data_IF_116784300567
#
_entry.id   IF_116784300567
#
_cell.length_a   1.000
_cell.length_b   1.000
_cell.length_c   1.000
_cell.angle_alpha   90.00
_cell.angle_beta   90.00
_cell.angle_gamma   90.00
#
_symmetry.space_group_name_H-M   'P 1'
#
loop_
_entity.id
_entity.type
_entity.pdbx_description
1 polymer ?
#
# COMPACT_ATOMS: atom_id res chain seq x y z
N UNK A 1 3.39 10.10 -20.90
CA UNK A 1 3.67 8.74 -21.76
C UNK A 1 2.64 7.72 -21.96
N UNK A 2 2.85 6.82 -22.77
CA UNK A 2 1.27 6.22 -22.79
C UNK A 2 2.40 4.60 -22.05
N UNK A 3 1.38 4.18 -21.31
CA UNK A 3 1.51 2.81 -20.19
C UNK A 3 2.74 1.94 -20.76
N UNK A 4 3.29 1.32 -21.87
CA UNK A 4 3.83 0.39 -22.44
C UNK A 4 5.28 1.11 -22.21
N UNK A 5 5.67 2.52 -22.79
CA UNK A 5 6.52 2.96 -22.57
C UNK A 5 7.32 3.38 -20.91
N UNK A 6 6.08 3.75 -20.09
CA UNK A 6 6.49 4.16 -18.75
C UNK A 6 6.97 2.64 -18.28
N UNK A 7 6.08 1.39 -18.75
CA UNK A 7 6.83 0.28 -18.30
C UNK A 7 8.37 0.17 -18.57
N UNK A 8 8.55 0.01 -20.05
CA UNK A 8 9.81 -0.26 -20.65
C UNK A 8 10.97 0.73 -20.19
N UNK A 9 10.77 1.91 -19.71
CA UNK A 9 11.67 2.85 -19.19
C UNK A 9 11.99 2.38 -17.69
N UNK A 10 10.95 2.25 -16.97
CA UNK A 10 10.59 1.56 -15.43
C UNK A 10 11.94 0.24 -15.07
N UNK A 11 11.80 -0.51 -16.27
CA UNK A 11 12.56 -1.97 -16.12
C UNK A 11 13.68 -1.33 -16.60
N UNK A 12 14.07 -0.76 -17.64
CA UNK A 12 15.49 -0.12 -18.23
C UNK A 12 16.13 0.50 -16.71
N UNK A 13 15.38 1.28 -16.08
CA UNK A 13 15.92 1.81 -14.94
C UNK A 13 16.25 0.94 -13.65
N UNK A 14 15.70 -0.09 -13.55
CA UNK A 14 16.13 -1.13 -12.81
C UNK A 14 16.53 -1.95 -12.73
N UNK A 15 17.00 -2.02 -13.97
CA UNK A 15 18.30 -2.91 -14.64
C UNK A 15 19.32 -2.38 -14.60
N UNK A 16 19.97 -0.42 -14.28
CA UNK A 16 20.82 0.50 -14.47
C UNK A 16 21.28 0.57 -13.04
N UNK A 17 20.48 0.48 -12.28
CA UNK A 17 20.83 1.09 -11.07
C UNK A 17 20.74 0.23 -9.88
N UNK A 18 21.08 0.58 -8.38
CA UNK A 18 21.72 -0.42 -7.51
C UNK A 18 20.28 0.17 -7.14
N UNK A 19 19.30 -0.69 -6.75
CA UNK A 19 18.47 -0.78 -5.89
C UNK A 19 18.55 -1.50 -4.60
N UNK A 20 19.56 -2.17 -4.12
CA UNK A 20 19.79 -2.14 -2.84
C UNK A 20 20.52 -1.67 -1.57
N UNK A 21 20.60 -0.06 -2.20
CA UNK A 21 20.85 0.89 -1.68
C UNK A 21 19.52 1.28 -0.58
N UNK A 22 18.42 1.41 -1.29
CA UNK A 22 17.72 1.77 -0.56
C UNK A 22 16.92 0.82 0.82
N UNK A 23 17.74 0.65 1.62
CA UNK A 23 17.20 -0.04 2.87
C UNK A 23 16.81 0.35 3.91
N UNK A 24 15.66 0.49 5.06
CA UNK A 24 14.84 1.18 5.86
C UNK A 24 14.87 -0.37 6.83
N UNK A 25 15.91 -0.28 8.20
CA UNK A 25 15.62 -1.59 8.91
C UNK A 25 15.95 -2.92 8.35
N UNK A 26 16.43 -3.01 7.21
CA UNK A 26 16.39 -4.38 6.85
C UNK A 26 15.32 -4.64 5.59
N UNK A 27 14.72 -3.30 5.31
CA UNK A 27 13.73 -4.02 4.31
C UNK A 27 14.51 -3.09 2.74
N UNK A 28 14.04 -3.83 1.78
CA UNK A 28 14.16 -2.94 0.62
C UNK A 28 13.25 -2.29 0.39
N UNK A 29 13.38 -1.04 0.31
CA UNK A 29 11.57 -0.19 -0.20
C UNK A 29 11.62 0.57 -2.03
N UNK A 30 12.61 0.00 -2.72
CA UNK A 30 12.51 -0.16 -4.23
C UNK A 30 10.87 -0.22 -4.38
N UNK A 31 10.10 -0.65 -3.93
CA UNK A 31 9.04 -0.90 -4.48
C UNK A 31 8.26 0.66 -4.25
N UNK A 32 8.59 1.15 -3.18
CA UNK A 32 8.17 2.61 -3.21
C UNK A 32 8.50 3.61 -4.22
N UNK A 33 9.67 3.33 -4.84
CA UNK A 33 10.20 3.96 -6.05
C UNK A 33 9.93 3.65 -7.15
N UNK A 34 9.58 2.17 -7.21
CA UNK A 34 8.95 1.77 -8.64
C UNK A 34 7.62 2.37 -8.66
N UNK A 35 6.59 2.56 -7.80
CA UNK A 35 5.63 2.98 -7.47
C UNK A 35 5.90 4.66 -7.94
N UNK A 36 6.39 5.74 -7.60
CA UNK A 36 6.52 6.86 -7.70
C UNK A 36 6.76 6.81 -8.84
N UNK A 37 8.20 6.07 -9.35
CA UNK A 37 7.98 6.25 -11.55
C UNK A 37 6.63 5.33 -12.04
N UNK A 38 6.10 4.46 -11.79
CA UNK A 38 4.93 4.47 -12.18
C UNK A 38 3.62 5.87 -12.39
N UNK A 39 3.46 5.70 -11.21
CA UNK A 39 2.15 7.29 -11.23
C UNK A 39 3.05 8.44 -12.04
N UNK A 40 4.82 8.87 -12.15
CA UNK A 40 4.91 10.06 -12.75
C UNK A 40 4.75 9.74 -14.05
N UNK A 41 5.35 8.69 -14.86
CA UNK A 41 5.32 8.64 -16.15
C UNK A 41 4.18 8.12 -16.63
N UNK A 42 3.13 7.94 -15.93
CA UNK A 42 1.89 7.58 -16.36
C UNK A 42 0.89 8.26 -16.27
N UNK A 43 1.28 9.35 -15.37
CA UNK A 43 0.71 10.56 -15.28
C UNK A 43 0.34 11.85 -16.42
N UNK A 44 -0.59 11.65 -17.19
CA UNK A 44 -0.89 12.55 -18.27
C UNK A 44 -0.91 14.02 -17.23
N UNK A 45 0.23 14.51 -18.14
CA UNK A 45 0.47 15.73 -17.45
C UNK A 45 -1.15 16.53 -17.49
N UNK A 46 -2.53 16.20 -16.77
CA UNK A 46 -3.21 17.05 -16.42
C UNK A 46 -2.13 18.64 -16.10
N UNK A 47 -2.44 19.77 -16.38
CA UNK A 47 -1.52 20.61 -16.44
C UNK A 47 -2.18 21.30 -15.29
N UNK A 48 -3.02 21.00 -14.30
CA UNK A 48 -3.34 21.75 -13.11
C UNK A 48 -2.36 21.01 -11.83
N UNK A 49 -1.64 22.01 -12.06
CA UNK A 49 -0.43 22.41 -11.29
C UNK A 49 -1.31 23.84 -10.32
N UNK A 50 -2.35 23.79 -9.90
CA UNK A 50 -2.80 24.84 -9.59
C UNK A 50 -2.01 24.31 -7.63
N UNK A 51 -0.97 24.89 -7.23
CA UNK A 51 -0.34 25.26 -6.19
C UNK A 51 -1.72 25.98 -5.29
N UNK A 52 -2.55 24.81 -4.91
CA UNK A 52 -3.39 25.39 -3.45
C UNK A 52 -2.27 25.65 -2.67
N UNK A 53 -2.20 27.33 -2.64
CA UNK A 53 -1.74 27.57 -1.20
C UNK A 53 -2.60 27.05 -0.51
N UNK A 54 -2.42 26.60 1.18
CA UNK A 54 -3.03 25.92 1.73
C UNK A 54 -3.71 26.87 2.92
N UNK A 55 -4.93 26.78 1.92
CA UNK A 55 -5.67 27.50 3.07
C UNK A 55 -5.81 27.04 4.69
N UNK A 56 -6.26 28.05 5.91
CA UNK A 56 -6.64 27.59 7.01
C UNK A 56 -7.21 26.55 7.61
N UNK A 57 -8.09 26.73 6.54
CA UNK A 57 -9.07 25.16 6.27
C UNK A 57 -8.38 23.47 6.35
N UNK A 58 -7.40 23.84 5.68
CA UNK A 58 -6.52 22.68 5.46
C UNK A 58 -5.14 22.56 6.35
N UNK A 59 -4.72 23.48 7.09
CA UNK A 59 -4.34 23.70 7.81
C UNK A 59 -5.36 23.26 9.39
N UNK A 60 -6.11 23.14 9.36
CA UNK A 60 -7.25 22.29 10.54
C UNK A 60 -7.33 20.96 10.27
N UNK A 61 -7.57 20.83 8.85
CA UNK A 61 -8.05 18.75 8.89
C UNK A 61 -6.75 18.78 8.61
N UNK A 62 -5.25 19.45 8.99
CA UNK A 62 -4.32 18.87 9.20
C UNK A 62 -3.99 18.07 10.63
N UNK A 63 -4.17 19.18 11.36
CA UNK A 63 -4.35 19.24 12.53
C UNK A 63 -5.39 18.08 13.30
N UNK A 64 -6.60 18.04 12.63
CA UNK A 64 -7.38 17.28 12.71
C UNK A 64 -6.94 15.51 12.81
N UNK A 65 -6.34 15.43 11.52
CA UNK A 65 -5.90 14.61 11.64
C UNK A 65 -4.99 13.57 12.38
N UNK A 66 -4.25 14.61 12.42
CA UNK A 66 -2.81 14.75 13.26
C UNK A 66 -3.68 14.03 14.68
N UNK A 67 -4.65 14.36 15.41
CA UNK A 67 -5.23 14.45 16.71
C UNK A 67 -6.10 13.23 16.30
N UNK A 68 -6.69 12.79 15.23
CA UNK A 68 -7.09 11.41 15.00
C UNK A 68 -6.18 10.11 15.35
N UNK A 69 -5.21 10.49 15.04
CA UNK A 69 -3.75 10.03 14.59
C UNK A 69 -3.36 9.08 15.88
N UNK A 70 -3.11 10.09 16.54
CA UNK A 70 -2.64 10.01 18.10
C UNK A 70 -3.77 9.28 18.64
N UNK A 71 -5.07 9.63 18.60
CA UNK A 71 -6.32 9.29 19.28
C UNK A 71 -6.16 7.58 19.17
N UNK A 72 -6.23 7.44 18.39
CA UNK A 72 -6.39 5.92 17.59
C UNK A 72 -5.06 4.96 17.55
N UNK A 73 -3.64 6.00 17.36
CA UNK A 73 -2.40 5.61 18.44
C UNK A 73 -3.02 4.40 19.60
N UNK A 74 -3.58 5.46 20.23
CA UNK A 74 -4.17 5.28 22.02
C UNK A 74 -5.23 4.12 21.77
N UNK A 75 -6.02 4.53 21.29
CA UNK A 75 -7.29 3.71 21.13
C UNK A 75 -7.00 1.93 20.64
N UNK A 76 -7.10 1.12 22.15
CA UNK A 76 -6.93 -0.63 21.33
C UNK A 76 -8.16 -0.87 20.42
N UNK A 77 -7.96 -1.22 19.15
CA UNK A 77 -9.33 -1.66 18.08
C UNK A 77 -9.52 -2.74 19.34
N UNK A 78 -11.03 -3.25 19.62
CA UNK A 78 -11.08 -4.55 20.16
C UNK A 78 -11.35 -5.54 19.52
N UNK A 79 -10.41 -5.87 18.88
CA UNK A 79 -9.98 -7.19 17.43
C UNK A 79 -10.39 -8.29 18.35
N UNK A 80 -10.35 -9.51 17.90
CA UNK A 80 -10.40 -10.81 18.47
C UNK A 80 -9.03 -11.26 18.25
N UNK A 81 -8.31 -11.90 19.17
CA UNK A 81 -7.22 -12.68 19.57
C UNK A 81 -7.52 -13.59 18.52
N UNK A 82 -8.25 -14.44 18.68
CA UNK A 82 -8.75 -15.83 17.68
C UNK A 82 -9.05 -15.42 16.21
N UNK A 83 -9.11 -14.42 15.75
CA UNK A 83 -8.59 -14.45 14.08
C UNK A 83 -7.86 -15.35 13.14
N UNK A 84 -8.20 -16.43 12.12
CA UNK A 84 -7.68 -16.95 11.52
C UNK A 84 -7.06 -16.00 10.49
N UNK A 85 -7.77 -15.46 10.01
CA UNK A 85 -7.78 -15.00 8.32
C UNK A 85 -8.48 -13.25 8.85
N UNK A 86 -7.61 -12.39 8.11
CA UNK A 86 -7.62 -10.86 8.26
C UNK A 86 -7.93 -10.36 6.48
N UNK A 87 -8.63 -9.52 6.81
CA UNK A 87 -8.89 -8.82 5.20
C UNK A 87 -8.81 -7.60 5.27
N UNK A 88 -8.31 -6.80 4.21
CA UNK A 88 -7.97 -5.16 3.99
C UNK A 88 -8.11 -5.04 2.99
N UNK A 89 -8.83 -3.69 3.01
CA UNK A 89 -9.80 -3.53 2.06
C UNK A 89 -9.50 -1.92 1.64
N UNK A 90 -10.05 -1.19 0.71
CA UNK A 90 -10.18 0.13 0.88
C UNK A 90 -11.66 0.67 0.09
N UNK A 91 -11.95 1.52 0.65
CA UNK A 91 -13.34 2.27 0.46
C UNK A 91 -13.84 2.52 -0.99
N UNK A 92 -12.94 2.39 -1.64
CA UNK A 92 -13.25 2.70 -3.16
C UNK A 92 -13.30 1.67 -4.13
N UNK A 93 -13.99 0.50 -3.00
CA UNK A 93 -14.33 -1.10 -3.64
C UNK A 93 -15.56 -1.31 -3.13
N UNK A 94 -16.43 -0.38 -2.44
CA UNK A 94 -17.44 -0.48 -1.46
C UNK A 94 -18.38 0.28 -2.90
N UNK A 95 -19.74 -0.60 -3.17
CA UNK A 95 -20.97 -0.75 -3.67
C UNK A 95 -21.85 -0.45 -3.11
N UNK A 96 -23.07 0.45 -3.35
CA UNK A 96 -23.81 0.54 -2.99
C UNK A 96 -25.25 -0.41 -3.57
N UNK A 97 -25.91 -0.95 -2.72
CA UNK A 97 -26.72 -1.94 -2.96
C UNK A 97 -28.32 -1.65 -3.35
N UNK A 98 -29.31 -1.93 -4.06
CA UNK A 98 -30.52 -1.25 -3.91
C UNK A 98 -30.94 -1.27 -2.49
N UNK A 99 -30.63 -2.45 -1.19
CA UNK A 99 -31.17 -2.22 0.05
C UNK A 99 -30.47 -1.16 0.84
N UNK A 100 -29.85 0.33 0.11
CA UNK A 100 -28.84 1.07 0.79
C UNK A 100 -28.12 0.32 1.72
N UNK A 101 -27.33 -0.83 1.39
CA UNK A 101 -26.07 -1.16 2.50
C UNK A 101 -25.05 -1.23 1.19
N UNK A 102 -23.99 -1.21 1.93
CA UNK A 102 -22.51 -0.77 1.30
C UNK A 102 -22.35 -2.79 0.92
N UNK A 103 -21.52 -3.07 0.10
CA UNK A 103 -20.85 -4.05 -0.27
C UNK A 103 -19.06 -4.34 -0.35
N UNK A 104 -18.71 -4.56 -0.60
CA UNK A 104 -17.43 -4.48 -0.61
C UNK A 104 -17.58 -5.87 -1.87
N UNK A 105 -17.42 -5.20 -3.13
CA UNK A 105 -17.49 -6.47 -4.77
C UNK A 105 -16.15 -7.17 -4.75
N UNK A 106 -15.24 -6.76 -3.77
CA UNK A 106 -13.42 -7.53 -4.10
C UNK A 106 -13.57 -8.49 -2.95
N UNK A 107 -14.00 -7.93 -1.26
CA UNK A 107 -13.64 -8.89 -0.26
C UNK A 107 -14.43 -9.54 0.44
N UNK A 108 -16.26 -9.05 0.09
CA UNK A 108 -17.00 -9.91 0.60
C UNK A 108 -17.84 -11.04 0.46
N UNK A 109 -17.55 -11.31 -1.27
CA UNK A 109 -17.42 -12.40 -1.91
C UNK A 109 -16.34 -13.47 -1.76
N UNK A 110 -15.46 -13.32 -1.14
CA UNK A 110 -14.48 -14.03 -0.78
C UNK A 110 -14.74 -14.63 1.14
N UNK A 111 -15.04 -13.74 1.65
CA UNK A 111 -15.51 -14.10 2.99
C UNK A 111 -16.79 -14.90 2.54
N UNK A 112 -17.45 -14.71 1.82
CA UNK A 112 -18.66 -15.49 1.81
C UNK A 112 -18.22 -17.12 1.47
N UNK A 113 -17.50 -17.27 0.47
CA UNK A 113 -16.81 -18.42 0.43
C UNK A 113 -16.20 -19.01 1.35
N UNK A 114 -15.09 -18.80 2.08
CA UNK A 114 -15.01 -19.31 3.55
C UNK A 114 -15.88 -19.63 4.32
N UNK A 115 -16.96 -19.01 4.21
CA UNK A 115 -17.97 -19.76 5.65
C UNK A 115 -17.89 -19.10 6.66
N UNK A 116 -19.15 -19.42 7.98
CA UNK A 116 -19.49 -18.77 8.86
C UNK A 116 -18.61 -19.68 9.80
N UNK A 117 -17.83 -20.48 9.57
CA UNK A 117 -16.55 -21.52 10.62
C UNK A 117 -15.80 -20.62 10.75
N UNK A 118 -15.02 -19.58 9.80
CA UNK A 118 -13.66 -19.15 10.07
C UNK A 118 -14.09 -17.63 10.89
N UNK A 119 -13.08 -17.31 11.72
CA UNK A 119 -13.05 -16.27 12.54
C UNK A 119 -12.01 -15.37 11.83
N UNK A 120 -13.30 -14.68 10.70
CA UNK A 120 -12.58 -13.11 10.01
C UNK A 120 -13.22 -11.98 10.54
N UNK A 121 -11.57 -11.15 10.45
CA UNK A 121 -11.93 -9.87 10.53
C UNK A 121 -11.95 -8.60 9.51
N UNK A 122 -12.47 -8.10 9.11
CA UNK A 122 -12.01 -7.06 8.01
C UNK A 122 -11.90 -5.85 8.55
N UNK A 123 -10.75 -4.93 7.64
CA UNK A 123 -10.67 -3.93 7.73
C UNK A 123 -10.51 -3.21 6.64
N UNK A 124 -10.87 -1.52 6.98
CA UNK A 124 -10.52 -0.39 5.64
C UNK A 124 -9.50 0.41 6.10
N UNK A 125 -8.55 0.57 5.24
CA UNK A 125 -7.08 1.52 5.60
C UNK A 125 -7.25 3.31 5.20
N UNK A 126 -9.04 3.24 5.82
CA UNK A 126 -9.19 5.07 5.64
C UNK A 126 -10.81 5.14 5.86
N UNK A 127 -11.04 5.97 5.86
CA UNK A 127 -12.65 6.45 6.69
C UNK A 127 -13.85 6.23 5.74
N UNK A 128 -14.44 5.37 6.40
CA UNK A 128 -15.75 4.59 5.38
C UNK A 128 -16.98 5.90 5.86
N UNK A 129 -17.42 5.88 4.41
CA UNK A 129 -18.35 6.84 4.97
C UNK A 129 -19.59 5.79 5.61
N UNK A 130 -20.56 6.49 6.19
CA UNK A 130 -21.79 5.30 6.80
C UNK A 130 -21.41 4.35 7.19
N UNK A 131 -21.17 4.21 8.13
CA UNK A 131 -20.43 2.56 8.86
C UNK A 131 -21.42 2.06 8.96
N UNK A 132 -22.83 2.64 9.58
CA UNK A 132 -24.18 1.47 10.09
C UNK A 132 -24.60 0.91 9.12
N UNK A 133 -24.24 1.53 7.30
CA UNK A 133 -25.00 0.67 6.14
C UNK A 133 -24.40 -0.03 5.48
N UNK A 134 -22.78 -1.12 6.02
CA UNK A 134 -22.46 -1.54 5.55
C UNK A 134 -22.82 -3.09 6.24
N UNK A 135 -22.79 -4.02 4.81
CA UNK A 135 -23.48 -5.71 5.15
C UNK A 135 -22.61 -6.32 5.69
N UNK A 136 -21.38 -6.15 6.17
CA UNK A 136 -20.60 -7.02 6.89
C UNK A 136 -19.98 -5.76 8.26
N UNK A 137 -19.75 -6.72 9.61
CA UNK A 137 -18.93 -5.87 10.12
C UNK A 137 -17.74 -5.53 10.07
N UNK A 138 -16.67 -4.41 10.17
CA UNK A 138 -15.52 -4.23 9.90
C UNK A 138 -15.21 -3.43 10.91
N UNK A 139 -13.45 -3.02 11.05
CA UNK A 139 -12.71 -1.85 11.48
C UNK A 139 -11.68 -1.49 10.50
N UNK A 140 -11.76 -0.31 11.16
CA UNK A 140 -10.80 0.97 10.44
C UNK A 140 -9.34 0.71 11.31
N UNK A 141 -8.13 0.42 10.43
CA UNK A 141 -7.04 0.53 10.36
C UNK A 141 -6.74 2.20 10.27
N UNK A 142 -5.95 2.43 11.23
CA UNK A 142 -5.40 3.99 10.99
C UNK A 142 -3.84 3.91 11.70
N UNK A 143 -3.10 4.30 10.65
CA UNK A 143 -1.90 4.91 10.73
C UNK A 143 -1.34 5.24 12.15
N UNK A 144 0.28 4.88 12.61
CA UNK A 144 0.58 5.38 13.59
C UNK A 144 0.96 6.39 13.65
N UNK A 145 1.33 7.52 14.44
CA UNK A 145 1.80 8.99 14.73
C UNK A 145 3.59 8.43 14.74
N UNK A 146 3.76 9.07 13.77
CA UNK A 146 5.63 8.80 13.76
C UNK A 146 6.26 9.78 13.56
N UNK A 147 7.11 10.35 14.47
CA UNK A 147 8.05 11.99 13.53
C UNK A 147 9.14 10.80 13.14
N UNK A 148 9.68 10.76 12.21
CA UNK A 148 10.64 10.14 11.82
C UNK A 148 11.29 11.55 10.45
N UNK A 149 12.98 12.10 10.81
CA UNK A 149 13.71 12.86 10.15
C UNK A 149 14.44 11.44 9.43
N UNK A 150 13.56 11.89 7.82
CA UNK A 150 14.77 10.77 7.19
C UNK A 150 15.53 11.90 5.69
N UNK A 151 16.84 11.45 6.27
CA UNK A 151 17.54 11.74 5.28
C UNK A 151 18.25 10.97 4.76
N UNK A 152 18.15 11.49 3.37
CA UNK A 152 18.92 10.24 2.20
C UNK A 152 20.91 10.07 2.42
N UNK A 153 21.14 9.77 2.08
CA UNK A 153 22.48 8.92 1.81
C UNK A 153 23.26 9.53 0.98
N UNK A 154 24.80 9.35 0.45
CA UNK A 154 25.36 9.60 -0.49
C UNK A 154 24.87 8.55 -1.60
N UNK A 155 24.79 7.66 -1.55
CA UNK A 155 24.47 6.50 -2.76
C UNK A 155 22.90 6.58 -2.76
N UNK A 156 22.18 6.89 -1.85
CA UNK A 156 20.43 6.97 -2.26
C UNK A 156 20.74 8.06 -3.75
N UNK A 157 20.95 9.54 -2.80
CA UNK A 157 20.83 10.38 -3.93
C UNK A 157 21.77 10.48 -5.13
N UNK A 158 23.04 9.77 -5.38
CA UNK A 158 23.30 9.35 -6.55
C UNK A 158 22.92 8.20 -7.63
N UNK A 159 21.73 7.47 -6.79
CA UNK A 159 20.87 6.81 -7.62
C UNK A 159 19.74 7.15 -8.05
N UNK A 160 19.57 8.30 -7.08
CA UNK A 160 17.97 9.07 -7.74
C UNK A 160 18.86 10.13 -8.92
N UNK A 161 19.65 10.68 -9.37
CA UNK A 161 20.76 11.60 -10.18
C UNK A 161 20.59 10.85 -11.35
N UNK A 162 21.20 9.32 -11.16
CA UNK A 162 20.84 8.37 -12.54
C UNK A 162 19.30 8.10 -12.71
N UNK A 163 18.45 7.25 -11.93
CA UNK A 163 17.11 7.70 -12.33
C UNK A 163 16.07 8.65 -13.02
N UNK A 164 16.81 10.47 -12.69
CA UNK A 164 16.58 11.73 -12.80
C UNK A 164 17.29 11.85 -14.23
N UNK A 165 18.65 11.45 -15.18
CA UNK A 165 19.02 11.05 -16.35
C UNK A 165 18.27 10.24 -17.64
N UNK A 166 18.06 9.40 -16.41
CA UNK A 166 17.38 7.90 -17.70
C UNK A 166 15.75 8.50 -17.56
N UNK A 167 15.00 9.00 -16.34
CA UNK A 167 13.34 9.15 -16.76
C UNK A 167 12.91 10.51 -17.03
N UNK A 168 14.11 11.67 -17.18
CA UNK A 168 13.44 13.05 -16.89
C UNK A 168 12.64 13.73 -15.76
N UNK A 169 12.48 12.46 -14.82
CA UNK A 169 11.49 13.06 -13.78
C UNK A 169 12.65 13.66 -12.95
N UNK A 170 12.14 14.63 -11.85
CA UNK A 170 12.74 15.81 -11.19
C UNK A 170 13.37 15.21 -10.13
N UNK A 171 14.94 15.33 -10.17
CA UNK A 171 15.23 14.61 -8.87
C UNK A 171 14.88 14.73 -7.34
N UNK A 172 14.75 16.63 -7.67
CA UNK A 172 13.91 16.87 -6.44
C UNK A 172 12.45 16.60 -5.95
N UNK A 173 11.56 16.42 -7.02
CA UNK A 173 10.23 15.52 -6.43
C UNK A 173 10.65 14.12 -6.44
N UNK A 174 12.02 12.88 -6.86
CA UNK A 174 11.29 11.92 -6.85
C UNK A 174 12.08 11.55 -5.40
N UNK A 175 13.07 12.11 -4.77
CA UNK A 175 12.87 12.65 -3.17
C UNK A 175 12.15 13.08 -2.36
N UNK A 176 11.29 13.79 -2.59
CA UNK A 176 10.76 14.37 -1.98
C UNK A 176 9.12 13.35 -1.65
N UNK A 177 9.09 12.86 -3.04
CA UNK A 177 7.84 11.61 -2.72
C UNK A 177 8.47 10.42 -2.02
N UNK A 178 9.57 10.16 -2.61
CA UNK A 178 10.45 8.87 -1.92
C UNK A 178 9.81 9.17 -0.08
N UNK A 179 10.61 10.24 0.53
CA UNK A 179 10.61 10.38 2.06
C UNK A 179 9.27 10.76 2.28
N UNK A 180 8.16 11.07 1.52
CA UNK A 180 6.76 11.34 2.01
C UNK A 180 5.98 9.71 1.81
N UNK A 181 6.31 8.90 0.72
CA UNK A 181 5.58 7.11 0.63
C UNK A 181 5.97 6.89 1.99
N UNK A 182 7.76 6.72 2.38
CA UNK A 182 8.57 6.06 3.29
C UNK A 182 7.75 6.53 4.84
N UNK A 183 7.87 7.99 5.07
CA UNK A 183 7.14 7.87 6.23
C UNK A 183 5.60 7.00 6.31
N UNK A 184 4.83 7.46 5.30
CA UNK A 184 3.62 7.08 5.30
C UNK A 184 3.54 5.14 5.34
N UNK A 185 4.55 4.72 4.80
CA UNK A 185 4.88 3.05 4.71
C UNK A 185 5.20 2.77 6.29
N UNK A 186 6.60 3.35 6.70
CA UNK A 186 6.97 3.59 8.08
C UNK A 186 5.22 3.58 8.88
N UNK A 187 4.65 4.55 9.04
CA UNK A 187 3.73 4.59 10.19
C UNK A 187 2.87 3.42 10.03
N UNK A 188 1.99 3.12 8.95
CA UNK A 188 1.45 1.73 8.50
C UNK A 188 2.29 0.56 9.33
N UNK A 189 3.48 0.34 8.88
CA UNK A 189 4.04 -1.15 9.16
C UNK A 189 3.93 -0.78 11.33
N UNK A 190 3.87 0.39 11.78
CA UNK A 190 4.23 0.48 13.02
C UNK A 190 2.47 -0.01 13.21
N UNK A 191 1.59 1.09 13.02
CA UNK A 191 0.54 0.51 13.71
C UNK A 191 -0.21 -0.80 13.26
N UNK A 192 0.21 -1.63 12.14
CA UNK A 192 -0.05 -3.38 11.62
C UNK A 192 0.67 -3.85 12.98
N UNK A 193 1.75 -3.45 12.81
CA UNK A 193 2.44 -4.60 13.39
C UNK A 193 2.12 -4.74 15.11
N UNK A 194 1.76 -3.22 15.57
CA UNK A 194 0.98 -3.23 17.20
C UNK A 194 -0.51 -4.19 17.38
N UNK A 195 -0.79 -4.40 15.89
CA UNK A 195 -2.36 -4.77 15.53
C UNK A 195 -1.89 -6.40 15.72
N UNK A 196 -1.19 -6.72 14.44
CA UNK A 196 -0.83 -7.90 14.32
C UNK A 196 -0.12 -8.91 15.44
N UNK A 197 0.27 -8.70 16.05
CA UNK A 197 1.60 -8.68 16.88
C UNK A 197 0.65 -9.83 18.25
N UNK A 198 -1.07 -8.95 18.32
CA UNK A 198 -1.75 -9.88 19.25
C UNK A 198 -2.54 -10.76 18.69
N UNK A 199 -2.54 -11.09 17.78
CA UNK A 199 -3.20 -12.06 16.77
C UNK A 199 -2.58 -13.42 16.69
N UNK A 200 -2.81 -14.48 18.07
CA UNK A 200 -2.12 -15.60 18.03
C UNK A 200 -2.72 -16.48 17.39
N UNK A 201 -3.18 -16.60 16.74
CA UNK A 201 -4.01 -17.88 15.47
C UNK A 201 -3.87 -17.06 14.21
N UNK A 202 -3.65 -15.96 13.75
CA UNK A 202 -3.75 -15.62 12.62
C UNK A 202 -2.74 -16.17 11.83
N UNK A 203 -2.81 -16.89 10.72
CA UNK A 203 -2.05 -17.00 9.41
C UNK A 203 -2.22 -16.24 8.55
N UNK A 204 -3.40 -16.22 7.52
CA UNK A 204 -3.31 -15.51 6.32
C UNK A 204 -3.66 -13.73 6.63
N UNK A 205 -3.44 -12.90 5.21
CA UNK A 205 -3.98 -11.46 5.70
C UNK A 205 -4.57 -11.77 3.68
N UNK A 206 -5.46 -11.38 4.08
CA UNK A 206 -5.65 -10.69 2.27
C UNK A 206 -6.03 -9.36 2.52
N UNK A 207 -5.61 -8.79 0.94
CA UNK A 207 -5.39 -7.28 1.11
C UNK A 207 -5.72 -7.07 -0.46
N UNK A 208 -5.79 -5.96 -0.76
CA UNK A 208 -6.10 -5.24 -1.70
C UNK A 208 -5.45 -4.13 -2.53
N UNK A 209 -4.51 -4.30 -3.37
CA UNK A 209 -3.91 -2.73 -4.27
C UNK A 209 -2.44 -2.68 -3.15
N UNK A 210 -1.82 -4.01 -2.98
CA UNK A 210 -0.81 -3.69 -2.53
C UNK A 210 0.34 -2.69 -2.44
N UNK A 211 0.51 -2.18 -3.82
CA UNK A 211 1.55 -1.09 -3.92
C UNK A 211 1.16 0.15 -3.89
N UNK A 212 0.24 0.36 -2.58
CA UNK A 212 0.49 1.34 -1.71
C UNK A 212 1.16 1.66 -0.47
N UNK A 213 1.74 2.71 -0.02
CA UNK A 213 2.01 2.64 1.22
C UNK A 213 2.13 2.52 2.54
N UNK A 214 0.27 2.42 2.99
CA UNK A 214 -0.47 0.69 3.44
C UNK A 214 -0.11 0.06 3.93
N UNK A 215 -0.36 -0.64 2.56
CA UNK A 215 -0.95 -2.25 2.21
C UNK A 215 0.82 -2.30 2.34
N UNK A 216 2.07 -1.78 1.49
CA UNK A 216 3.10 -1.96 2.15
C UNK A 216 3.82 -2.38 3.68
N UNK A 217 3.53 -1.67 4.04
CA UNK A 217 3.52 -1.13 5.58
C UNK A 217 2.80 -2.60 6.07
N UNK A 218 1.84 -2.57 6.17
CA UNK A 218 1.27 -4.14 6.18
C UNK A 218 1.66 -5.03 5.88
N UNK A 219 2.35 -5.56 4.65
CA UNK A 219 3.06 -6.52 4.32
C UNK A 219 4.26 -7.12 5.05
N UNK A 220 5.14 -6.07 5.43
CA UNK A 220 6.02 -5.89 6.12
C UNK A 220 5.94 -6.25 7.53
N UNK A 221 4.83 -5.34 8.16
CA UNK A 221 5.10 -6.25 9.49
C UNK A 221 4.11 -7.27 9.45
N UNK A 222 3.66 -8.13 8.47
CA UNK A 222 2.95 -9.16 8.36
C UNK A 222 4.63 -10.42 8.21
N UNK A 223 5.25 -10.19 7.01
CA UNK A 223 6.74 -10.65 7.23
C UNK A 223 7.53 -10.98 8.31
N UNK A 224 7.24 -9.51 9.04
CA UNK A 224 8.24 -10.12 10.18
C UNK A 224 7.98 -11.22 11.17
N UNK A 225 6.50 -11.19 11.17
CA UNK A 225 5.73 -11.57 12.08
C UNK A 225 5.34 -13.25 12.03
N UNK A 226 6.07 -13.83 9.84
CA UNK A 226 5.81 -14.93 9.59
C UNK A 226 4.30 -15.14 9.36
N UNK A 227 3.61 -14.16 9.30
CA UNK A 227 2.43 -14.15 8.95
C UNK A 227 2.13 -14.25 7.30
N UNK A 228 1.41 -14.77 6.33
CA UNK A 228 1.51 -14.97 5.02
C UNK A 228 0.21 -13.67 4.83
N UNK A 229 0.87 -13.32 3.49
CA UNK A 229 0.31 -11.88 2.72
C UNK A 229 -0.17 -12.41 1.30
N UNK A 230 -1.96 -12.14 0.63
CA UNK A 230 -2.29 -12.39 -0.48
C UNK A 230 -2.76 -11.03 -0.97
N UNK A 231 -2.34 -10.90 -1.75
CA UNK A 231 -3.06 -9.73 -2.51
C UNK A 231 -4.57 -10.55 -3.78
N UNK A 232 -5.48 -9.74 -3.54
CA UNK A 232 -6.61 -10.23 -4.39
C UNK A 232 -6.59 -9.33 -5.46
N UNK A 233 -7.05 -9.70 -6.88
CA UNK A 233 -6.67 -8.81 -7.92
C UNK A 233 -8.57 -8.15 -7.78
N UNK A 234 -8.42 -6.85 -8.08
CA UNK A 234 -9.08 -6.03 -8.03
C UNK A 234 -9.35 -5.08 -8.95
N UNK A 235 -8.71 -5.58 -9.86
CA UNK A 235 -9.09 -4.87 -11.32
C UNK A 235 -7.91 -5.41 -12.44
N UNK A 236 -8.13 -5.35 -13.81
CA UNK A 236 -7.92 -5.56 -14.91
C UNK A 236 -6.07 -5.71 -14.94
N UNK A 237 -5.73 -6.57 -14.67
CA UNK A 237 -4.17 -6.37 -14.85
C UNK A 237 -3.63 -6.99 -15.91
N UNK A 238 -2.64 -6.30 -16.71
CA UNK A 238 -2.22 -6.51 -17.90
C UNK A 238 -0.75 -6.48 -17.93
N UNK A 239 0.19 -7.03 -19.24
CA UNK A 239 1.56 -6.97 -19.47
C UNK A 239 2.91 -6.11 -19.20
N UNK A 240 1.71 -4.63 -18.84
CA UNK A 240 2.53 -3.11 -18.77
C UNK A 240 2.54 -2.55 -17.06
N UNK A 241 1.75 -3.46 -16.40
CA UNK A 241 1.83 -2.98 -15.03
C UNK A 241 2.81 -3.21 -14.19
N UNK A 242 2.91 -2.52 -13.87
CA UNK A 242 4.36 -2.09 -13.50
C UNK A 242 4.46 -2.82 -12.04
N UNK A 243 3.29 -2.69 -11.58
CA UNK A 243 3.67 -2.97 -9.78
C UNK A 243 3.47 -4.46 -9.76
N UNK A 244 3.34 -5.27 -10.83
CA UNK A 244 3.13 -6.81 -10.96
C UNK A 244 3.68 -7.09 -11.87
N UNK A 245 4.28 -6.57 -12.49
CA UNK A 245 5.20 -7.30 -13.69
C UNK A 245 6.47 -6.59 -14.39
N UNK A 246 7.27 -7.34 -14.46
CA UNK A 246 8.19 -7.21 -14.83
C UNK A 246 9.83 -6.81 -14.11
N UNK A 247 9.76 -6.92 -13.00
CA UNK A 247 10.60 -6.83 -12.17
C UNK A 247 12.38 -7.45 -12.15
N UNK A 248 13.17 -7.07 -12.59
CA UNK A 248 14.27 -7.47 -12.92
C UNK A 248 15.34 -7.85 -11.68
N UNK A 249 15.03 -6.93 -10.37
CA UNK A 249 15.88 -6.92 -9.60
C UNK A 249 15.14 -7.17 -7.81
N UNK A 250 14.69 -8.75 -8.07
CA UNK A 250 14.09 -9.58 -6.79
C UNK A 250 15.20 -9.53 -5.84
N UNK A 251 15.34 -9.12 -4.82
CA UNK A 251 16.25 -9.81 -3.77
C UNK A 251 16.28 -11.29 -3.60
N UNK A 252 16.68 -12.41 -3.27
CA UNK A 252 16.44 -14.02 -2.97
C UNK A 252 15.50 -14.62 -2.08
N UNK A 253 15.57 -13.15 -0.70
CA UNK A 253 14.26 -13.25 0.08
C UNK A 253 13.08 -13.01 -0.20
N UNK A 254 13.25 -12.31 -1.79
CA UNK A 254 11.67 -11.43 -1.97
C UNK A 254 11.60 -9.99 -1.69
N UNK A 255 11.09 -9.48 -1.57
CA UNK A 255 10.37 -7.67 -1.18
C UNK A 255 9.80 -7.99 -0.17
N UNK A 256 9.86 -7.83 1.44
CA UNK A 256 8.59 -8.11 1.89
C UNK A 256 8.16 -7.08 2.05
N UNK A 257 7.99 -6.16 1.99
CA UNK A 257 7.05 -4.88 1.09
C UNK A 257 6.17 -5.11 0.52
N UNK A 258 6.01 -6.56 -0.35
CA UNK A 258 5.19 -7.68 -1.53
C UNK A 258 4.25 -8.86 -0.79
N UNK A 259 3.32 -9.11 -1.27
CA UNK A 259 2.48 -9.88 -0.78
C UNK A 259 3.62 -10.83 -0.95
N UNK A 260 3.34 -12.28 -0.52
CA UNK A 260 3.67 -13.78 -0.82
C UNK A 260 2.84 -14.46 -1.73
N UNK A 261 1.55 -13.80 -1.88
CA UNK A 261 0.95 -14.38 -2.88
C UNK A 261 -0.15 -13.40 -3.49
N UNK A 262 -0.12 -13.56 -4.90
CA UNK A 262 -1.78 -13.28 -5.86
C UNK A 262 -2.42 -13.77 -6.11
N UNK A 263 -3.89 -13.63 -5.91
CA UNK A 263 -4.90 -14.57 -6.18
C UNK A 263 -5.48 -13.79 -7.40
N UNK A 264 -5.16 -14.07 -8.40
CA UNK A 264 -5.77 -13.66 -10.15
C UNK A 264 -7.26 -14.32 -10.68
N UNK A 265 -7.88 -13.09 -10.87
CA UNK A 265 -9.33 -14.15 -11.29
C UNK A 265 -9.31 -15.17 -12.66
N UNK A 266 -7.82 -15.41 -13.34
CA UNK A 266 -7.74 -16.27 -13.93
C UNK A 266 -6.53 -16.39 -14.46
N UNK A 267 -5.95 -17.63 -15.27
CA UNK A 267 -5.21 -17.84 -16.07
C UNK A 267 -4.32 -16.64 -16.74
N UNK A 268 -4.98 -15.73 -17.86
CA UNK A 268 -4.73 -14.65 -18.56
C UNK A 268 -4.25 -13.59 -17.60
N UNK A 269 -4.46 -13.91 -16.15
CA UNK A 269 -4.04 -12.24 -14.97
C UNK A 269 -2.61 -12.81 -14.64
N UNK A 270 -2.72 -14.51 -14.28
CA UNK A 270 -1.35 -15.23 -14.17
C UNK A 270 -0.26 -15.24 -15.04
N UNK A 271 -0.47 -15.08 -16.01
CA UNK A 271 1.01 -15.42 -17.40
C UNK A 271 1.44 -14.01 -17.46
N UNK A 272 1.54 -12.86 -16.73
CA UNK A 272 1.70 -11.56 -17.14
C UNK A 272 2.68 -11.41 -15.82
#
# INVERSE_FOLDING_TARGET
MKTSDAFKLIVQIESSVDTDVFIWKGFNTWPLIRQILWVELTSTASNDKTSKKGSTLEIFASIKKIVLAIYYSFSEAKISQDNTKIFISRPVYLQELHSKKYFDRIVDPIIELFGLNEKITKFYVSNVPNKKELMYEFLVMHQSFSFNILTLDSEQKKVFQQITRLSSVSNLELQRRYKQKLRSFIRWFVAAKKILSKQKKLKEIYLTSWYFPDMMGICAAASELGIKTIDVQHGKQGKYQAMYCGWKKIPESGYALMPDNFWCWGQPSCDH
#
